data_IF_613636493470
#
_entry.id   IF_613636493470
#
_cell.length_a   1.000
_cell.length_b   1.000
_cell.length_c   1.000
_cell.angle_alpha   90.00
_cell.angle_beta   90.00
_cell.angle_gamma   90.00
#
_symmetry.space_group_name_H-M   'P 1'
#
loop_
_entity.id
_entity.type
_entity.pdbx_description
1 polymer ?
#
# COMPACT_ATOMS: atom_id res chain seq x y z
N UNK A 1 2.51 -8.91 14.73
CA UNK A 1 3.50 -9.06 13.44
C UNK A 1 5.37 -8.76 13.80
N UNK A 2 5.28 -7.83 14.27
CA UNK A 2 6.70 -7.46 14.55
C UNK A 2 6.93 -8.02 15.86
N UNK A 3 6.38 -8.19 16.61
CA UNK A 3 6.70 -8.84 18.07
C UNK A 3 7.43 -9.91 17.75
N UNK A 4 6.91 -10.60 16.75
CA UNK A 4 7.24 -12.24 16.24
C UNK A 4 8.86 -12.22 15.78
N UNK A 5 9.30 -11.53 14.62
CA UNK A 5 9.86 -11.29 13.94
C UNK A 5 11.45 -10.89 15.12
N UNK A 6 11.35 -10.30 16.42
CA UNK A 6 11.92 -9.58 17.48
C UNK A 6 12.59 -10.47 17.99
N UNK A 7 11.66 -11.82 18.02
CA UNK A 7 12.16 -12.79 18.74
C UNK A 7 13.57 -13.76 17.75
N UNK A 8 13.92 -13.44 16.63
CA UNK A 8 14.56 -13.89 15.57
C UNK A 8 15.61 -12.85 15.24
N UNK A 9 15.36 -11.51 15.05
CA UNK A 9 16.61 -10.83 14.59
C UNK A 9 16.46 -9.67 15.63
N UNK A 10 17.73 -9.32 15.65
CA UNK A 10 18.29 -7.66 16.20
C UNK A 10 18.01 -6.47 15.34
N UNK A 11 18.26 -7.18 14.17
CA UNK A 11 17.93 -6.15 12.67
C UNK A 11 17.01 -5.73 12.77
N UNK A 12 17.59 -4.22 11.63
CA UNK A 12 16.29 -2.98 11.60
C UNK A 12 15.31 -3.68 10.89
N UNK A 13 14.31 -3.92 11.25
CA UNK A 13 12.88 -4.54 10.59
C UNK A 13 12.23 -3.66 9.80
N UNK A 14 12.18 -3.91 8.48
CA UNK A 14 11.21 -2.74 7.30
C UNK A 14 10.19 -3.43 7.14
N UNK A 15 9.13 -2.70 6.96
CA UNK A 15 7.71 -3.43 6.46
C UNK A 15 7.55 -2.83 5.08
N UNK A 16 7.60 -3.61 3.89
CA UNK A 16 7.20 -3.38 2.67
C UNK A 16 5.74 -3.33 2.39
N UNK A 17 4.92 -1.90 2.38
CA UNK A 17 3.18 -1.96 1.96
C UNK A 17 2.97 -0.74 0.96
N UNK A 18 1.45 -1.26 0.27
CA UNK A 18 0.89 -0.33 -0.58
C UNK A 18 0.66 0.98 -0.01
N UNK A 19 0.31 2.03 -0.94
CA UNK A 19 -0.53 3.12 -0.29
C UNK A 19 -2.16 2.68 0.12
N UNK A 20 -2.81 1.51 -0.42
CA UNK A 20 -3.96 1.34 0.48
C UNK A 20 -3.87 0.80 1.92
N UNK A 21 -2.63 -0.03 2.33
CA UNK A 21 -2.35 -0.24 3.30
C UNK A 21 -2.27 0.84 4.62
N UNK A 22 -1.28 2.04 3.76
CA UNK A 22 -1.15 3.16 4.40
C UNK A 22 -2.74 4.11 5.24
N UNK A 23 -3.59 3.77 4.15
CA UNK A 23 -4.80 4.07 4.63
C UNK A 23 -5.63 3.23 5.48
N UNK A 24 -5.67 2.19 5.27
CA UNK A 24 -6.04 1.27 6.20
C UNK A 24 -5.38 1.42 7.79
N UNK A 25 -4.11 1.43 7.80
CA UNK A 25 -3.14 1.77 9.29
C UNK A 25 -4.09 2.79 9.80
N UNK A 26 -4.26 3.84 9.15
CA UNK A 26 -5.16 5.33 9.84
C UNK A 26 -6.48 4.97 10.58
N UNK A 27 -7.05 4.27 9.42
CA UNK A 27 -8.53 3.89 9.66
C UNK A 27 -8.98 3.83 11.43
N UNK A 28 -9.79 4.62 11.61
CA UNK A 28 -10.26 4.44 13.11
C UNK A 28 -11.41 2.86 13.15
N UNK A 29 -12.31 2.57 12.14
CA UNK A 29 -12.49 1.87 12.20
C UNK A 29 -12.27 0.40 12.90
N UNK A 30 -10.87 0.16 12.08
CA UNK A 30 -10.29 -1.35 12.47
C UNK A 30 -9.51 -1.18 14.06
N UNK A 31 -9.27 0.05 14.97
CA UNK A 31 -8.89 -0.17 16.07
C UNK A 31 -9.90 0.46 17.13
N UNK A 32 -11.41 0.13 16.65
CA UNK A 32 -12.52 0.16 17.79
C UNK A 32 -12.50 -0.76 19.04
N UNK A 33 -11.39 -1.89 18.83
CA UNK A 33 -11.32 -2.39 20.22
C UNK A 33 -10.04 -2.21 21.07
N UNK A 34 -9.51 -0.95 20.62
CA UNK A 34 -8.09 -0.67 21.38
C UNK A 34 -8.87 1.22 21.95
N UNK A 35 -8.02 0.74 23.54
CA UNK A 35 -8.72 2.28 23.81
C UNK A 35 -8.05 3.33 23.59
N UNK A 36 -6.78 3.11 22.82
CA UNK A 36 -5.95 4.40 22.85
C UNK A 36 -6.36 4.29 21.42
N UNK A 37 -7.02 3.73 20.53
CA UNK A 37 -7.54 3.67 18.77
C UNK A 37 -6.08 4.13 18.07
N UNK A 38 -6.46 4.33 17.35
CA UNK A 38 -5.28 4.48 15.94
C UNK A 38 -4.07 4.96 16.36
N UNK A 39 -4.14 5.86 17.72
CA UNK A 39 -2.28 5.95 18.07
C UNK A 39 -1.70 5.35 19.21
N UNK A 40 -2.26 4.65 19.79
CA UNK A 40 -1.98 3.25 20.28
C UNK A 40 -1.58 2.04 19.35
N UNK A 41 -2.09 2.14 17.91
CA UNK A 41 -2.07 1.10 16.81
C UNK A 41 -0.62 1.20 16.63
N UNK A 42 -0.31 2.71 15.65
CA UNK A 42 0.67 3.15 15.62
C UNK A 42 1.93 3.40 16.72
N UNK A 43 1.50 3.60 17.78
CA UNK A 43 2.89 3.44 18.58
C UNK A 43 2.90 1.97 18.95
N UNK A 44 2.09 1.49 18.90
CA UNK A 44 2.77 -0.58 18.89
C UNK A 44 2.94 -1.11 17.33
N UNK A 45 3.06 -0.41 16.71
CA UNK A 45 3.84 -1.26 15.31
C UNK A 45 4.98 -0.10 15.00
N UNK A 46 5.17 0.86 14.96
CA UNK A 46 6.74 1.50 15.16
C UNK A 46 7.70 1.57 16.43
N UNK A 47 6.83 0.80 17.16
CA UNK A 47 8.03 0.56 18.80
C UNK A 47 9.11 0.07 18.12
N UNK A 48 10.29 -0.06 18.99
CA UNK A 48 11.63 -0.67 18.53
C UNK A 48 11.98 -0.54 17.01
N UNK A 49 11.90 0.76 16.58
CA UNK A 49 12.66 1.55 15.42
C UNK A 49 12.17 0.44 14.00
N UNK A 50 11.00 0.03 13.79
CA UNK A 50 10.33 -0.58 12.93
C UNK A 50 9.85 0.79 11.85
N UNK A 51 10.49 0.08 10.36
CA UNK A 51 9.99 0.81 9.33
C UNK A 51 9.22 0.51 8.27
N UNK A 52 8.69 1.56 7.82
CA UNK A 52 7.34 1.07 7.04
C UNK A 52 7.74 1.77 5.80
N UNK A 53 8.03 0.98 4.53
CA UNK A 53 8.35 1.52 3.37
C UNK A 53 6.95 1.54 2.43
N UNK A 54 6.73 2.64 1.87
CA UNK A 54 5.35 2.93 1.43
C UNK A 54 5.53 2.53 -0.29
N UNK A 55 5.12 1.96 -0.80
CA UNK A 55 5.28 1.96 -2.27
C UNK A 55 3.94 2.46 -3.05
N UNK A 56 4.34 3.24 -3.84
CA UNK A 56 3.38 4.34 -4.69
C UNK A 56 2.54 3.79 -5.55
N UNK A 57 1.59 4.39 -6.24
CA UNK A 57 0.40 3.68 -6.41
C UNK A 57 0.21 4.94 -7.49
N UNK A 58 -0.68 4.43 -8.59
CA UNK A 58 -0.70 5.50 -9.51
C UNK A 58 -2.35 6.64 -9.76
N UNK A 59 -2.32 7.33 -9.94
CA UNK A 59 -3.18 8.39 -9.59
C UNK A 59 -4.80 7.57 -10.16
N UNK A 60 -4.98 7.33 -11.40
CA UNK A 60 -6.15 6.83 -11.44
C UNK A 60 -7.02 5.99 -10.35
N UNK A 61 -5.98 4.44 -9.81
CA UNK A 61 -5.99 3.77 -8.39
C UNK A 61 -5.95 4.44 -7.24
N UNK A 62 -5.45 5.69 -7.28
CA UNK A 62 -5.66 6.56 -5.67
C UNK A 62 -6.90 7.08 -6.17
N UNK A 63 -7.50 7.98 -7.09
CA UNK A 63 -9.30 8.03 -7.19
C UNK A 63 -9.96 7.37 -6.94
N UNK A 64 -9.98 6.07 -7.18
CA UNK A 64 -10.83 5.02 -6.84
C UNK A 64 -10.94 4.48 -5.64
N UNK A 65 -8.99 4.75 -5.23
CA UNK A 65 -9.57 4.48 -3.75
C UNK A 65 -10.06 5.90 -2.34
N UNK A 66 -10.34 6.99 -3.34
CA UNK A 66 -10.12 8.36 -2.59
C UNK A 66 -12.17 7.89 -2.83
N UNK A 67 -12.78 7.41 -3.60
CA UNK A 67 -14.35 7.30 -4.38
C UNK A 67 -14.72 6.27 -3.63
N UNK A 68 -13.73 5.35 -2.11
CA UNK A 68 -14.64 4.62 -1.73
C UNK A 68 -14.65 5.20 -0.85
N UNK A 69 -16.32 4.94 0.34
CA UNK A 69 -16.97 5.54 1.39
C UNK A 69 -16.02 5.14 2.79
N UNK A 70 -15.26 3.93 2.59
CA UNK A 70 -14.31 3.54 3.54
C UNK A 70 -13.33 4.20 3.66
N UNK A 71 -12.63 4.18 2.23
CA UNK A 71 -11.01 4.71 2.53
C UNK A 71 -11.01 6.47 2.75
N UNK A 72 -12.17 7.20 2.44
CA UNK A 72 -12.49 8.68 2.17
C UNK A 72 -12.68 9.37 3.85
N UNK A 73 -13.09 7.55 4.70
CA UNK A 73 -13.01 8.36 6.59
C UNK A 73 -11.61 9.14 6.95
N UNK A 74 -10.31 8.93 6.53
CA UNK A 74 -9.28 8.65 7.02
C UNK A 74 -8.22 9.55 6.18
N UNK A 75 -8.16 9.39 5.32
CA UNK A 75 -6.91 9.92 4.55
C UNK A 75 -6.94 11.02 3.41
N UNK A 76 -7.97 11.68 3.58
CA UNK A 76 -8.18 12.17 2.00
C UNK A 76 -8.91 13.86 2.25
N UNK A 77 -8.20 14.70 2.27
CA UNK A 77 -9.31 15.95 2.23
C UNK A 77 -10.14 15.77 1.37
N UNK A 78 -11.55 17.08 1.64
CA UNK A 78 -12.83 16.99 1.24
C UNK A 78 -12.46 17.38 -0.53
N UNK A 79 -11.36 17.79 -1.06
CA UNK A 79 -10.59 17.81 -2.34
C UNK A 79 -9.53 17.79 -2.38
N UNK A 80 -9.29 16.65 -3.71
CA UNK A 80 -8.06 16.45 -4.06
C UNK A 80 -7.93 16.23 -6.02
N UNK A 81 -7.06 17.11 -6.24
CA UNK A 81 -6.37 17.23 -7.30
C UNK A 81 -5.25 16.09 -7.80
N UNK A 82 -5.53 15.05 -8.33
CA UNK A 82 -4.61 13.83 -9.07
C UNK A 82 -5.02 14.20 -11.01
N UNK A 83 -4.07 13.80 -11.17
CA UNK A 83 -4.01 13.56 -12.35
C UNK A 83 -3.65 12.05 -12.33
N UNK A 84 -4.51 11.19 -13.35
CA UNK A 84 -4.94 9.90 -13.53
C UNK A 84 -3.31 9.46 -13.78
N UNK A 85 -2.41 9.55 -14.49
CA UNK A 85 -1.45 9.20 -15.17
C UNK A 85 -0.45 9.42 -14.16
N UNK A 86 -0.30 9.89 -13.43
CA UNK A 86 0.43 10.40 -11.90
C UNK A 86 1.18 9.50 -11.33
N UNK A 87 2.46 8.96 -11.30
CA UNK A 87 2.98 8.20 -9.67
C UNK A 87 2.65 8.95 -8.39
N UNK A 88 1.86 8.87 -7.43
CA UNK A 88 1.41 8.69 -6.29
C UNK A 88 2.13 8.10 -5.50
N UNK A 89 3.29 9.09 -4.90
CA UNK A 89 3.99 8.78 -2.91
C UNK A 89 3.30 8.70 -1.95
N UNK A 90 3.62 8.32 -1.02
CA UNK A 90 3.00 8.85 0.63
C UNK A 90 3.74 9.67 0.89
N UNK A 91 4.47 10.57 0.17
CA UNK A 91 5.26 12.03 0.25
C UNK A 91 3.97 13.25 -0.13
N UNK A 92 3.25 12.83 -1.19
CA UNK A 92 2.29 13.84 -1.62
C UNK A 92 0.79 13.27 -1.18
N UNK A 93 0.66 12.14 0.10
CA UNK A 93 -0.53 12.15 0.74
C UNK A 93 -1.06 12.85 1.76
N UNK A 94 -2.54 13.25 1.40
CA UNK A 94 -2.86 14.55 2.32
C UNK A 94 -3.90 13.74 3.68
N UNK A 95 -3.66 13.47 4.24
CA UNK A 95 -4.28 12.88 5.52
C UNK A 95 -5.14 14.24 6.18
N UNK A 96 -6.16 13.47 7.17
CA UNK A 96 -7.00 14.22 7.44
C UNK A 96 -6.49 15.17 9.07
N UNK A 97 -7.26 16.35 8.97
CA UNK A 97 -6.32 17.17 10.59
C UNK A 97 -6.08 16.32 11.62
N UNK A 98 -7.11 15.33 11.78
CA UNK A 98 -6.84 14.77 13.12
C UNK A 98 -5.78 13.60 13.14
N UNK A 99 -5.46 13.18 12.00
CA UNK A 99 -4.08 12.19 11.98
C UNK A 99 -2.89 12.50 11.36
N UNK A 100 -3.00 14.07 10.83
CA UNK A 100 -1.83 14.71 10.32
C UNK A 100 -0.69 15.50 11.15
N UNK A 101 -1.00 15.15 12.06
CA UNK A 101 0.18 15.43 13.12
C UNK A 101 0.99 14.43 13.27
N UNK A 102 0.33 13.18 13.21
CA UNK A 102 1.10 12.14 13.66
C UNK A 102 1.90 11.13 12.39
N UNK A 103 0.81 11.41 11.07
CA UNK A 103 1.46 11.08 10.17
C UNK A 103 2.81 11.68 9.84
N UNK A 104 2.93 13.04 9.71
CA UNK A 104 3.72 14.28 9.96
C UNK A 104 5.26 14.09 10.16
N UNK A 105 4.76 13.09 11.98
CA UNK A 105 5.87 12.73 12.77
C UNK A 105 6.83 11.53 12.37
N UNK A 106 5.52 10.77 11.88
CA UNK A 106 5.91 9.34 11.72
C UNK A 106 6.74 9.53 10.42
N UNK A 107 6.31 10.37 9.48
CA UNK A 107 7.46 10.83 8.28
C UNK A 107 8.76 11.38 8.71
N UNK A 108 8.40 12.48 9.44
CA UNK A 108 9.78 13.29 9.38
C UNK A 108 11.35 12.50 10.71
N UNK A 109 10.50 11.58 11.22
CA UNK A 109 11.23 10.48 12.46
C UNK A 109 12.15 9.51 11.35
N UNK A 110 11.35 9.07 10.27
CA UNK A 110 11.97 7.85 9.02
C UNK A 110 11.05 6.83 8.97
N UNK A 111 9.81 6.75 10.01
CA UNK A 111 9.23 5.75 9.93
C UNK A 111 8.25 5.01 9.26
N UNK A 112 8.13 6.40 8.75
CA UNK A 112 7.29 6.29 7.05
C UNK A 112 7.98 6.62 5.52
N UNK A 113 8.99 5.72 5.20
CA UNK A 113 9.39 6.13 4.30
C UNK A 113 8.87 5.81 2.66
N UNK A 114 8.63 7.10 1.65
CA UNK A 114 7.98 6.55 0.37
C UNK A 114 9.10 5.90 -0.37
N UNK A 115 8.55 4.67 -1.34
CA UNK A 115 9.33 4.34 -2.46
C UNK A 115 9.66 5.40 -3.19
N UNK A 116 10.89 5.73 -4.02
CA UNK A 116 10.82 6.84 -5.18
C UNK A 116 11.24 5.69 -6.47
N UNK A 117 10.91 6.21 -7.70
CA UNK A 117 11.51 5.44 -8.41
C UNK A 117 10.71 4.03 -9.21
N UNK A 118 10.11 3.69 -8.65
CA UNK A 118 9.11 2.64 -9.07
C UNK A 118 8.37 2.80 -11.07
N UNK A 119 8.37 1.82 -11.50
CA UNK A 119 8.23 2.04 -12.87
C UNK A 119 6.67 2.01 -12.95
N UNK A 120 6.32 3.24 -13.87
CA UNK A 120 4.67 3.12 -13.82
C UNK A 120 3.94 2.11 -14.99
N UNK A 121 4.79 1.05 -15.38
CA UNK A 121 4.31 -0.14 -16.25
C UNK A 121 4.12 -0.76 -15.09
N UNK A 122 5.20 -1.19 -14.16
CA UNK A 122 5.09 -2.35 -12.84
C UNK A 122 3.37 -1.79 -11.82
N UNK A 123 3.66 -0.34 -11.88
CA UNK A 123 2.19 -0.07 -11.00
C UNK A 123 0.67 -0.51 -11.67
N UNK A 124 1.09 -0.73 -13.34
CA UNK A 124 -0.07 -0.86 -14.18
C UNK A 124 -0.74 -2.29 -13.96
N UNK A 125 -0.05 -3.47 -13.77
CA UNK A 125 -0.06 -4.55 -13.19
C UNK A 125 -0.88 -4.79 -12.48
N UNK A 126 -2.13 -5.43 -12.18
CA UNK A 126 -3.31 -5.40 -11.30
C UNK A 126 -3.39 -7.12 -11.16
N UNK A 127 -2.90 -7.89 -9.99
CA UNK A 127 -2.84 -8.97 -9.52
C UNK A 127 -3.90 -9.91 -9.65
N UNK A 128 -5.21 -8.94 -9.18
CA UNK A 128 -6.56 -9.49 -8.65
C UNK A 128 -7.04 -9.93 -10.66
N UNK A 129 -6.95 -8.48 -11.61
CA UNK A 129 -7.66 -9.28 -12.31
C UNK A 129 -6.88 -9.34 -13.42
N UNK A 130 -5.41 -9.92 -13.19
CA UNK A 130 -4.74 -11.01 -14.02
C UNK A 130 -4.92 -12.12 -14.02
N UNK A 131 -5.04 -12.49 -12.85
CA UNK A 131 -5.33 -14.13 -12.29
C UNK A 131 -6.96 -14.44 -13.28
N UNK A 132 -7.48 -13.91 -13.15
CA UNK A 132 -8.78 -13.22 -13.79
C UNK A 132 -9.16 -13.67 -15.29
N UNK A 133 -8.49 -12.69 -15.80
CA UNK A 133 -8.02 -12.71 -17.27
C UNK A 133 -7.18 -13.93 -18.15
N UNK A 134 -6.41 -14.54 -17.06
CA UNK A 134 -5.64 -15.74 -17.71
C UNK A 134 -6.37 -16.75 -17.70
N UNK A 135 -7.82 -16.81 -16.17
CA UNK A 135 -8.68 -17.81 -16.47
C UNK A 135 -9.61 -17.68 -17.41
N UNK A 136 -9.57 -16.28 -18.38
CA UNK A 136 -10.81 -16.11 -19.45
C UNK A 136 -10.39 -16.56 -20.46
N UNK A 137 -8.99 -16.81 -20.21
CA UNK A 137 -8.12 -16.59 -21.64
C UNK A 137 -8.17 -15.58 -22.51
N UNK A 138 -7.84 -14.39 -21.99
CA UNK A 138 -7.72 -13.38 -22.47
C UNK A 138 -5.37 -12.85 -22.83
N UNK A 139 -5.64 -12.79 -24.28
CA UNK A 139 -4.31 -12.64 -24.61
C UNK A 139 -3.74 -11.62 -24.21
N UNK A 140 -1.87 -11.35 -23.87
CA UNK A 140 -1.45 -10.01 -23.93
C UNK A 140 -0.98 -10.15 -22.37
N UNK A 141 -1.60 -10.85 -21.68
CA UNK A 141 -1.29 -10.42 -20.12
C UNK A 141 0.40 -11.02 -19.96
N UNK A 142 1.01 -11.29 -21.08
CA UNK A 142 2.53 -11.79 -20.64
C UNK A 142 3.50 -10.75 -20.58
N UNK A 143 2.92 -9.58 -21.39
CA UNK A 143 4.07 -8.14 -21.24
C UNK A 143 3.55 -7.46 -19.73
N UNK A 144 2.60 -7.68 -19.09
CA UNK A 144 2.36 -7.26 -17.79
C UNK A 144 3.30 -7.61 -16.34
N UNK A 145 3.72 -9.12 -16.56
CA UNK A 145 4.76 -9.81 -15.82
C UNK A 145 6.18 -10.06 -16.72
N UNK A 146 7.03 -10.17 -15.45
CA UNK A 146 8.13 -10.55 -15.87
C UNK A 146 8.02 -11.93 -17.08
N UNK A 147 9.28 -11.64 -17.69
CA UNK A 147 9.17 -12.99 -18.69
C UNK A 147 8.94 -14.70 -18.25
N UNK A 148 10.20 -14.71 -16.96
CA UNK A 148 10.45 -15.80 -16.44
C UNK A 148 8.70 -16.55 -15.54
N UNK A 149 8.47 -15.54 -15.25
CA UNK A 149 6.54 -15.76 -15.02
C UNK A 149 5.90 -16.04 -15.87
N UNK A 150 5.86 -15.52 -16.71
CA UNK A 150 5.01 -15.78 -17.94
C UNK A 150 4.78 -16.88 -18.45
N UNK A 151 6.73 -17.76 -18.68
CA UNK A 151 6.74 -18.86 -18.82
C UNK A 151 6.24 -20.08 -18.05
N UNK A 152 6.06 -19.31 -16.28
CA UNK A 152 6.28 -20.25 -15.22
C UNK A 152 4.49 -20.66 -15.39
N UNK A 153 3.74 -19.71 -15.71
CA UNK A 153 2.27 -19.82 -15.64
C UNK A 153 1.86 -20.43 -16.63
N UNK A 154 2.38 -20.45 -18.03
CA UNK A 154 2.53 -20.86 -19.30
C UNK A 154 2.15 -22.74 -19.30
N UNK A 155 3.98 -22.82 -18.83
CA UNK A 155 4.25 -24.39 -18.64
C UNK A 155 3.25 -25.49 -17.27
N UNK A 156 3.35 -24.57 -16.45
CA UNK A 156 2.62 -25.06 -15.33
C UNK A 156 1.13 -25.39 -15.52
N UNK A 157 0.27 -24.16 -16.54
CA UNK A 157 -1.46 -24.48 -16.55
C UNK A 157 -1.76 -23.40 -15.24
N UNK A 158 -0.97 -22.83 -14.69
CA UNK A 158 -1.72 -22.07 -13.72
C UNK A 158 -2.86 -21.44 -14.24
N UNK A 159 -4.12 -21.49 -13.53
CA UNK A 159 -5.37 -20.58 -13.58
C UNK A 159 -5.87 -21.00 -14.75
N UNK A 160 -5.56 -21.87 -16.21
CA UNK A 160 -5.70 -22.13 -17.10
C UNK A 160 -6.74 -23.49 -17.03
N UNK A 161 -8.11 -23.25 -17.22
CA UNK A 161 -8.90 -24.26 -17.22
C UNK A 161 -8.57 -25.42 -18.57
#
# INVERSE_FOLDING_TARGET
MPAYFRLHTDGEITLIAGMNNLVDLFNPQHYTHLEGGVLEACGRLFKENVKVMVYPMRGDQLRRLIADPVACQVCFPETYQIEVDSVVTAADVQVRPAVAGLFTHLRTNGFLVPITGASPQALACQPRTLAERIAAGVDGWEKEVPAPVAKEITRRKLWIK
#
